data_IF_615361873426
#
_entry.id   IF_615361873426
#
_cell.length_a   1.000
_cell.length_b   1.000
_cell.length_c   1.000
_cell.angle_alpha   90.00
_cell.angle_beta   90.00
_cell.angle_gamma   90.00
#
_symmetry.space_group_name_H-M   'P 1'
#
loop_
_entity.id
_entity.type
_entity.pdbx_description
1 polymer ?
#
# COMPACT_ATOMS: atom_id res chain seq x y z
N UNK A 1 -7.23 11.00 -7.95
CA UNK A 1 -8.08 9.63 -7.07
C UNK A 1 -7.48 8.98 -6.26
N UNK A 2 -6.99 7.55 -7.56
CA UNK A 2 -6.33 6.70 -6.62
C UNK A 2 -4.61 7.47 -5.58
N UNK A 3 -4.20 8.74 -6.14
CA UNK A 3 -3.22 8.78 -4.99
C UNK A 3 -3.46 9.33 -3.59
N UNK A 4 -4.73 9.85 -3.89
CA UNK A 4 -5.27 10.19 -2.20
C UNK A 4 -5.76 9.05 -1.09
N UNK A 5 -6.41 7.84 -2.18
CA UNK A 5 -6.86 6.88 -1.81
C UNK A 5 -6.05 6.03 -1.29
N UNK A 6 -4.76 5.22 -2.08
CA UNK A 6 -4.10 4.58 -1.76
C UNK A 6 -2.49 4.87 -1.23
N UNK A 7 -2.28 6.85 -1.37
CA UNK A 7 -0.53 7.12 -0.65
C UNK A 7 -1.47 7.85 0.21
N UNK A 8 -2.30 7.55 0.18
CA UNK A 8 -2.76 8.42 1.88
C UNK A 8 -3.71 7.78 2.68
N UNK A 9 -4.96 8.12 2.63
CA UNK A 9 -6.27 6.94 3.67
C UNK A 9 -5.10 5.37 3.76
N UNK A 10 -5.14 4.29 2.72
CA UNK A 10 -4.48 3.32 3.02
C UNK A 10 -3.22 3.25 3.78
N UNK A 11 -2.05 4.11 3.56
CA UNK A 11 -0.81 4.20 4.22
C UNK A 11 -0.86 4.60 5.39
N UNK A 12 -1.76 5.61 5.92
CA UNK A 12 -2.02 6.23 7.39
C UNK A 12 -2.88 5.10 8.06
N UNK A 13 -4.03 4.47 7.31
CA UNK A 13 -4.43 3.51 7.80
C UNK A 13 -3.79 1.94 8.66
N UNK A 14 -2.96 1.73 7.48
CA UNK A 14 -2.26 1.02 7.76
C UNK A 14 -0.94 0.75 8.73
N UNK A 15 -0.18 2.49 8.99
CA UNK A 15 0.32 2.32 10.06
C UNK A 15 0.00 2.28 11.17
N UNK A 16 -1.15 3.39 11.57
CA UNK A 16 -1.91 2.68 12.51
C UNK A 16 -2.74 1.50 12.88
N UNK A 17 -3.17 0.74 12.38
CA UNK A 17 -3.40 -0.58 12.55
C UNK A 17 -1.80 -1.00 13.42
N UNK A 18 -0.85 -1.32 12.23
CA UNK A 18 0.42 -1.49 13.16
C UNK A 18 0.85 -1.12 14.40
N UNK A 19 0.35 0.00 14.74
CA UNK A 19 0.59 0.44 16.02
C UNK A 19 -0.72 0.07 17.08
N UNK A 20 -1.79 0.04 16.54
CA UNK A 20 -2.72 -0.47 17.85
C UNK A 20 -3.37 -1.55 17.57
N UNK A 21 -2.71 -2.43 16.68
CA UNK A 21 -3.42 -3.99 17.29
C UNK A 21 -2.77 -4.55 18.36
N UNK A 22 -1.22 -4.64 17.71
CA UNK A 22 -0.49 -5.61 18.91
C UNK A 22 -1.04 -5.33 20.39
N UNK A 23 -0.69 -3.69 20.43
CA UNK A 23 -1.40 -3.63 22.26
C UNK A 23 -2.77 -3.84 22.65
N UNK A 24 -4.06 -3.94 21.63
CA UNK A 24 -4.92 -4.07 22.11
C UNK A 24 -4.72 -5.61 22.57
N UNK A 25 -3.93 -6.84 21.80
CA UNK A 25 -3.75 -8.42 22.14
C UNK A 25 -2.94 -8.07 23.32
N UNK A 26 -2.03 -6.85 23.43
CA UNK A 26 -1.07 -6.85 24.92
C UNK A 26 0.52 -7.71 24.47
N UNK A 27 0.73 -7.53 22.55
CA UNK A 27 1.80 -8.34 22.19
C UNK A 27 2.77 -7.26 21.30
N UNK A 28 3.93 -7.78 21.22
CA UNK A 28 4.61 -7.20 20.24
C UNK A 28 4.52 -7.67 18.58
N UNK A 29 4.43 -6.98 17.64
CA UNK A 29 4.68 -7.54 16.30
C UNK A 29 5.04 -8.80 16.03
N UNK A 30 4.85 -9.27 15.21
CA UNK A 30 5.50 -10.78 14.76
C UNK A 30 6.86 -10.36 14.17
N UNK A 31 7.03 -9.31 13.27
CA UNK A 31 8.26 -9.21 12.32
C UNK A 31 8.01 -7.60 11.84
N UNK A 32 9.39 -6.98 12.40
CA UNK A 32 8.98 -5.49 12.15
C UNK A 32 9.80 -5.63 10.79
N UNK A 33 10.62 -6.70 9.73
CA UNK A 33 10.78 -6.67 8.24
C UNK A 33 9.67 -6.84 7.50
N UNK A 34 8.87 -7.76 8.27
CA UNK A 34 7.32 -7.40 7.01
C UNK A 34 6.72 -6.40 7.01
N UNK A 35 6.92 -5.64 8.24
CA UNK A 35 6.66 -4.69 7.77
C UNK A 35 7.19 -3.25 7.21
N UNK A 36 8.44 -3.67 6.62
CA UNK A 36 9.18 -2.91 5.92
C UNK A 36 9.05 -3.50 4.86
N UNK A 37 8.91 -4.95 4.22
CA UNK A 37 8.16 -5.36 2.93
C UNK A 37 7.03 -5.03 2.36
N UNK A 38 5.93 -4.63 3.21
CA UNK A 38 4.83 -4.04 3.18
C UNK A 38 4.45 -2.29 2.31
N UNK A 39 5.58 -1.86 3.19
CA UNK A 39 5.67 -0.32 3.34
C UNK A 39 6.53 -0.24 1.45
N UNK A 40 7.27 -1.01 1.07
CA UNK A 40 8.45 -1.05 0.46
C UNK A 40 7.49 -1.63 -0.91
N UNK A 41 6.31 -2.45 -1.18
CA UNK A 41 5.90 -3.27 -2.02
C UNK A 41 4.95 -2.30 -2.55
N UNK A 42 4.13 -1.68 -1.33
CA UNK A 42 2.87 -1.05 -1.16
C UNK A 42 3.58 0.56 -2.10
N UNK A 43 4.52 1.34 -1.54
CA UNK A 43 5.14 2.60 -1.47
C UNK A 43 5.40 2.41 -3.52
N UNK A 44 5.95 1.34 -4.08
CA UNK A 44 6.45 0.84 -5.58
C UNK A 44 5.05 0.79 -6.14
N UNK A 45 4.29 -0.08 -5.39
CA UNK A 45 2.70 -0.09 -6.42
C UNK A 45 2.16 1.19 -6.79
N UNK A 46 2.27 1.82 -5.25
CA UNK A 46 1.62 2.95 -5.87
C UNK A 46 2.30 4.57 -6.58
N UNK A 47 3.39 4.29 -6.69
CA UNK A 47 4.33 5.34 -7.72
C UNK A 47 3.93 4.76 -8.93
N UNK A 48 3.89 3.79 -9.19
CA UNK A 48 3.70 3.22 -10.83
C UNK A 48 2.26 3.22 -10.77
N UNK A 49 1.29 3.12 -9.90
CA UNK A 49 -0.09 3.36 -10.34
C UNK A 49 -0.47 5.16 -10.95
N UNK A 50 0.30 5.97 -10.19
CA UNK A 50 0.12 7.63 -10.03
C UNK A 50 0.22 7.51 -11.80
N UNK A 51 1.96 6.97 -11.47
CA UNK A 51 2.76 7.68 -12.82
C UNK A 51 1.88 6.99 -13.78
N UNK A 52 1.26 6.23 -13.57
CA UNK A 52 0.36 5.67 -15.22
C UNK A 52 -0.47 6.29 -15.69
N UNK A 53 -1.10 6.73 -14.15
CA UNK A 53 -2.33 7.13 -14.72
C UNK A 53 -2.44 8.74 -15.06
N UNK A 54 -0.71 9.85 -14.63
CA UNK A 54 -0.76 10.69 -14.85
C UNK A 54 -0.34 10.62 -16.38
N UNK A 55 0.32 9.73 -16.74
CA UNK A 55 0.57 9.89 -17.93
C UNK A 55 -0.33 9.83 -18.92
N UNK A 56 -1.32 8.57 -18.74
CA UNK A 56 -2.27 8.57 -19.28
C UNK A 56 -3.15 9.20 -19.92
N UNK A 57 -3.21 10.39 -18.52
CA UNK A 57 -4.46 11.89 -17.90
C UNK A 57 -4.05 12.80 -19.27
N UNK A 58 -2.63 13.03 -18.79
CA UNK A 58 -2.05 13.59 -20.29
C UNK A 58 -2.31 13.44 -21.55
N UNK A 59 -2.25 12.21 -22.11
CA UNK A 59 -2.31 11.75 -23.15
C UNK A 59 -3.37 11.93 -23.68
N UNK A 60 -4.55 11.39 -22.82
CA UNK A 60 -5.77 11.09 -23.23
C UNK A 60 -6.46 13.10 -23.19
N UNK A 61 -5.86 13.43 -22.78
CA UNK A 61 -6.17 15.02 -22.28
C UNK A 61 -5.57 15.93 -24.01
N UNK A 62 -4.42 15.61 -24.62
CA UNK A 62 -3.55 16.06 -26.06
C UNK A 62 -4.91 15.68 -26.87
N UNK A 63 -4.60 14.12 -26.84
CA UNK A 63 -4.74 13.52 -28.20
C UNK A 63 -6.54 14.21 -27.97
N UNK A 64 -7.32 14.74 -26.88
CA UNK A 64 -9.30 15.00 -27.23
C UNK A 64 -8.86 16.42 -27.74
N UNK A 65 -7.69 17.33 -27.95
CA UNK A 65 -7.91 18.72 -27.99
C UNK A 65 -7.06 18.51 -29.42
N UNK A 66 -6.37 17.37 -30.22
CA UNK A 66 -5.62 17.61 -31.18
C UNK A 66 -6.34 17.40 -32.09
N UNK A 67 -5.71 19.34 -32.92
CA UNK A 67 -6.71 19.47 -34.44
C UNK A 67 -5.54 20.39 -35.09
N UNK A 68 -6.08 19.19 -36.52
CA UNK A 68 -5.27 19.55 -37.87
C UNK A 68 -5.40 20.84 -37.82
N UNK A 69 -4.37 21.29 -38.97
CA UNK A 69 -4.43 22.72 -39.46
C UNK A 69 -5.45 23.12 -40.23
N UNK A 70 -6.11 22.48 -40.61
CA UNK A 70 -7.92 22.77 -41.34
C UNK A 70 -8.86 22.52 -40.06
N UNK A 71 -8.55 23.00 -38.42
CA UNK A 71 -9.76 22.54 -38.08
C UNK A 71 -10.44 21.11 -37.39
N UNK A 72 -10.13 20.30 -38.22
CA UNK A 72 -10.52 18.74 -37.90
C UNK A 72 -9.64 17.90 -36.72
N UNK A 73 -10.51 17.23 -36.36
CA UNK A 73 -9.93 16.16 -34.60
C UNK A 73 -8.86 15.37 -35.78
N UNK A 74 -7.67 15.45 -35.00
CA UNK A 74 -6.14 14.81 -35.06
C UNK A 74 -6.61 12.95 -34.77
N UNK A 75 -7.32 12.72 -33.57
CA UNK A 75 -7.40 11.40 -33.51
C UNK A 75 -9.19 11.25 -33.43
N UNK A 76 -9.23 10.25 -33.38
CA UNK A 76 -10.72 9.61 -33.18
C UNK A 76 -10.86 8.86 -31.75
N UNK A 77 -11.99 8.79 -31.00
CA UNK A 77 -12.38 8.34 -29.68
C UNK A 77 -11.50 7.16 -29.64
N UNK A 78 -12.02 5.91 -30.93
CA UNK A 78 -11.19 4.66 -30.31
C UNK A 78 -9.50 5.00 -30.21
N UNK A 79 -9.42 5.62 -31.28
CA UNK A 79 -7.65 5.25 -30.88
C UNK A 79 -6.86 6.28 -29.88
N UNK A 80 -7.79 7.11 -29.16
CA UNK A 80 -7.23 7.47 -27.49
C UNK A 80 -7.68 6.34 -26.62
N UNK A 81 -8.74 5.74 -26.75
CA UNK A 81 -8.90 4.18 -26.04
C UNK A 81 -7.65 3.57 -26.26
N UNK A 82 -7.19 2.90 -27.81
CA UNK A 82 -6.37 1.98 -27.63
C UNK A 82 -5.25 2.57 -27.34
N UNK A 83 -4.21 4.42 -27.48
CA UNK A 83 -3.19 4.43 -27.34
C UNK A 83 -3.04 4.28 -25.03
N UNK A 84 -4.43 4.31 -24.76
CA UNK A 84 -4.28 3.67 -23.22
C UNK A 84 -4.00 2.35 -22.67
N UNK A 85 -3.96 1.59 -23.54
CA UNK A 85 -3.93 -0.34 -23.33
C UNK A 85 -2.57 -0.07 -22.28
N UNK A 86 -1.24 0.38 -22.66
CA UNK A 86 -0.51 -0.26 -22.22
C UNK A 86 -0.61 0.85 -20.63
N UNK A 87 -0.69 1.98 -20.41
CA UNK A 87 -0.69 2.47 -19.02
C UNK A 87 -2.42 1.40 -18.31
N UNK A 88 -2.94 1.07 -18.43
CA UNK A 88 -4.13 0.23 -18.10
C UNK A 88 -2.94 -0.87 -17.73
N UNK A 89 -2.36 -1.95 -18.32
CA UNK A 89 -1.48 -2.41 -18.21
C UNK A 89 -0.39 -2.44 -16.42
N UNK A 90 -0.38 -1.29 -16.82
CA UNK A 90 1.21 -0.82 -15.48
C UNK A 90 0.03 -0.47 -14.47
N UNK A 91 -1.12 0.60 -14.55
CA UNK A 91 -2.01 0.70 -13.69
C UNK A 91 -2.28 -0.55 -13.10
N UNK A 92 -2.74 -1.75 -13.47
CA UNK A 92 -2.98 -3.41 -12.98
C UNK A 92 -1.68 -3.70 -12.43
N UNK A 93 -0.09 -3.77 -12.67
CA UNK A 93 0.74 -4.29 -11.86
C UNK A 93 1.06 -3.33 -11.10
N UNK A 94 0.81 -2.09 -10.86
CA UNK A 94 1.03 -1.29 -9.38
C UNK A 94 0.15 -2.05 -8.40
N UNK A 95 -1.07 -1.89 -9.19
CA UNK A 95 -2.35 -2.58 -8.42
C UNK A 95 -2.00 -3.88 -7.54
N UNK A 96 -1.43 -4.84 -8.48
CA UNK A 96 -0.58 -5.90 -8.03
C UNK A 96 -0.03 -6.07 -6.41
N UNK A 97 0.93 -5.15 -6.94
CA UNK A 97 2.16 -4.87 -5.79
C UNK A 97 1.22 -4.44 -4.65
N UNK A 98 0.44 -3.45 -4.91
CA UNK A 98 0.05 -3.14 -3.21
C UNK A 98 -0.81 -4.16 -2.68
N UNK A 99 -1.23 -4.70 -3.83
CA UNK A 99 -2.42 -5.96 -3.14
C UNK A 99 -1.16 -6.95 -2.29
N UNK A 100 -0.08 -7.52 -2.98
CA UNK A 100 0.94 -8.27 -2.05
C UNK A 100 1.47 -7.65 -1.17
N UNK A 101 1.32 -6.30 -1.46
CA UNK A 101 1.96 -5.70 0.26
C UNK A 101 0.91 -6.07 1.21
N UNK A 102 -0.66 -5.69 0.76
CA UNK A 102 -1.54 -5.90 2.02
C UNK A 102 -1.75 -7.53 2.45
N UNK A 103 -1.54 -8.47 1.58
CA UNK A 103 -1.23 -9.51 2.11
C UNK A 103 -0.15 -9.80 3.40
N UNK A 104 0.91 -9.47 2.76
CA UNK A 104 2.02 -9.00 3.74
C UNK A 104 1.58 -8.46 4.73
N UNK A 105 0.67 -7.74 5.04
CA UNK A 105 0.36 -7.26 6.45
C UNK A 105 -0.59 -8.04 7.13
N UNK A 106 -1.90 -8.60 6.33
CA UNK A 106 -2.84 -9.41 7.22
C UNK A 106 -1.67 -10.94 7.56
N UNK A 107 -1.09 -11.55 6.47
CA UNK A 107 -0.34 -12.35 7.77
C UNK A 107 1.23 -12.16 8.65
N UNK A 108 1.23 -11.11 8.68
CA UNK A 108 2.09 -10.20 10.12
C UNK A 108 0.88 -10.51 11.04
N UNK A 109 0.06 -9.38 10.60
CA UNK A 109 -0.66 -9.23 12.01
C UNK A 109 -1.86 -10.63 12.31
N UNK A 110 -1.79 -11.71 11.34
CA UNK A 110 -2.53 -13.02 12.04
C UNK A 110 -1.34 -13.88 13.16
N UNK A 111 -0.49 -13.43 12.47
CA UNK A 111 0.77 -14.09 13.01
C UNK A 111 0.43 -13.32 14.14
N UNK A 112 0.81 -12.52 14.84
CA UNK A 112 0.77 -11.64 15.92
C UNK A 112 0.02 -11.83 16.71
N UNK A 113 -1.17 -12.11 16.21
CA UNK A 113 -2.85 -12.08 16.94
C UNK A 113 -2.79 -13.95 17.20
N UNK A 114 -2.55 -14.59 16.18
CA UNK A 114 -2.43 -15.63 16.62
C UNK A 114 -1.40 -16.87 17.83
N UNK A 115 -0.31 -16.00 17.27
CA UNK A 115 1.11 -16.57 18.25
C UNK A 115 0.95 -17.16 19.50
N UNK A 116 1.50 -18.32 19.76
CA UNK A 116 1.20 -17.96 21.53
C UNK A 116 1.79 -16.99 22.19
N UNK A 117 1.50 -16.66 23.42
CA UNK A 117 1.96 -15.60 24.23
C UNK A 117 3.02 -15.86 24.30
N UNK A 118 4.22 -15.66 24.27
CA UNK A 118 5.20 -15.46 25.07
C UNK A 118 5.04 -14.95 26.60
N UNK A 119 4.87 -15.96 27.62
CA UNK A 119 4.65 -15.36 29.03
C UNK A 119 6.23 -14.96 29.28
N UNK A 120 6.57 -13.70 29.65
CA UNK A 120 7.84 -13.62 30.04
C UNK A 120 7.50 -13.79 31.21
N UNK A 121 8.15 -14.75 31.81
CA UNK A 121 8.42 -15.13 33.50
C UNK A 121 8.94 -13.89 33.59
N UNK A 122 8.53 -12.99 34.70
CA UNK A 122 9.25 -12.34 35.42
C UNK A 122 10.08 -13.16 36.65
N UNK A 123 11.19 -13.32 36.47
CA UNK A 123 12.21 -13.48 37.28
C UNK A 123 12.51 -12.19 38.20
N UNK A 124 11.83 -11.48 38.50
CA UNK A 124 11.15 -10.52 39.30
C UNK A 124 11.01 -11.37 41.05
N UNK A 125 11.13 -12.40 40.89
CA UNK A 125 11.06 -12.74 42.48
C UNK A 125 11.94 -11.97 43.29
N UNK A 126 10.91 -11.23 43.72
CA UNK A 126 10.74 -10.51 44.97
C UNK A 126 12.13 -11.12 46.18
N UNK A 127 13.31 -10.14 46.07
CA UNK A 127 14.22 -10.22 47.28
C UNK A 127 13.64 -10.53 48.05
N UNK A 128 13.81 -11.48 48.70
CA UNK A 128 12.72 -11.67 50.32
C UNK A 128 13.55 -10.38 51.26
N UNK A 129 11.86 -9.95 51.38
CA UNK A 129 11.98 -9.03 52.87
C UNK A 129 12.75 -9.21 53.49
N UNK A 130 13.94 -8.04 53.68
CA UNK A 130 14.74 -8.50 54.90
C UNK A 130 14.35 -8.41 56.62
N UNK A 131 13.83 -9.63 56.98
CA UNK A 131 12.82 -9.70 58.19
C UNK A 131 13.84 -9.02 59.19
N UNK A 132 14.03 -8.11 59.67
CA UNK A 132 14.34 -7.20 61.08
C UNK A 132 15.63 -7.47 61.20
#
# INVERSE_FOLDING_TARGET
MHSGALGWVAMITMGSLYYLIPRLFGRTLYSIKLVEWHFWTSTIGVVLYITAMWVSGIMQGLMWRAVNADGTLTYSFVESVQAMHPYYVTRWLGGVFFLIGMLIMAYNIWKTVTSPKVVEINDAVLAPALAH
#
